data_IF_289036250058
#
_entry.id   IF_289036250058
#
_cell.length_a   1.000
_cell.length_b   1.000
_cell.length_c   1.000
_cell.angle_alpha   90.00
_cell.angle_beta   90.00
_cell.angle_gamma   90.00
#
_symmetry.space_group_name_H-M   'P 1'
#
loop_
_entity.id
_entity.type
_entity.pdbx_description
1 polymer ?
#
# COMPACT_ATOMS: atom_id res chain seq x y z
N UNK A 1 8.76 -25.98 -6.03
CA UNK A 1 8.97 -24.81 -4.80
C UNK A 1 7.71 -23.94 -4.91
N UNK A 2 7.34 -23.24 -3.77
CA UNK A 2 6.27 -22.54 -4.10
C UNK A 2 6.94 -20.88 -3.93
N UNK A 3 6.91 -20.01 -4.27
CA UNK A 3 7.13 -18.82 -4.44
C UNK A 3 7.14 -17.83 -2.99
N UNK A 4 8.02 -17.27 -3.03
CA UNK A 4 7.41 -16.19 -1.67
C UNK A 4 6.64 -15.07 -2.54
N UNK A 5 5.46 -14.16 -1.92
CA UNK A 5 4.87 -13.51 -1.84
C UNK A 5 5.17 -11.81 -1.20
N UNK A 6 5.85 -10.78 -2.00
CA UNK A 6 5.44 -9.53 -1.40
C UNK A 6 4.37 -8.71 -1.54
N UNK A 7 3.80 -8.65 -1.17
CA UNK A 7 2.43 -7.58 -1.04
C UNK A 7 2.38 -6.18 -0.87
N UNK A 8 2.65 -5.30 -1.66
CA UNK A 8 2.43 -3.87 -1.08
C UNK A 8 1.49 -3.34 -1.83
N UNK A 9 0.25 -2.54 -0.50
CA UNK A 9 -0.54 -1.54 -1.05
C UNK A 9 -0.08 -0.59 -0.76
N UNK A 10 -0.63 0.55 -1.32
CA UNK A 10 -0.84 1.67 -1.01
C UNK A 10 -2.25 2.51 -0.51
N UNK A 11 -2.17 3.16 0.03
CA UNK A 11 -3.46 3.98 0.29
C UNK A 11 -3.57 5.53 -0.86
N UNK A 12 -4.66 5.75 -1.49
CA UNK A 12 -5.12 6.69 -2.11
C UNK A 12 -3.85 6.78 -3.17
N UNK A 13 -3.03 6.01 -3.81
CA UNK A 13 -2.33 5.71 -4.89
C UNK A 13 -3.00 5.86 -5.83
N UNK A 14 -2.37 6.94 -6.95
CA UNK A 14 -3.53 7.37 -8.34
C UNK A 14 -2.98 6.74 -9.48
N UNK A 15 -3.29 5.95 -10.00
CA UNK A 15 -3.00 5.02 -11.73
C UNK A 15 -1.73 5.99 -12.49
N UNK A 16 -2.71 7.06 -12.47
CA UNK A 16 -2.22 8.19 -13.92
C UNK A 16 -0.56 8.68 -13.24
N UNK A 17 -0.82 8.35 -11.70
CA UNK A 17 0.95 8.82 -11.20
C UNK A 17 1.98 7.83 -11.50
N UNK A 18 1.36 6.78 -12.33
CA UNK A 18 2.20 5.31 -12.30
C UNK A 18 2.74 5.24 -13.84
N UNK A 19 1.39 4.93 -14.28
CA UNK A 19 1.68 4.64 -16.11
C UNK A 19 1.38 5.44 -17.16
N UNK A 20 0.67 6.80 -16.91
CA UNK A 20 0.19 7.67 -17.76
C UNK A 20 1.34 8.00 -18.39
N UNK A 21 1.55 8.68 -19.61
CA UNK A 21 2.49 9.26 -20.47
C UNK A 21 2.26 10.81 -19.39
N UNK A 22 1.68 11.15 -19.24
CA UNK A 22 1.79 12.77 -18.95
C UNK A 22 2.37 12.67 -17.25
N UNK A 23 2.84 11.30 -16.85
CA UNK A 23 2.89 11.67 -15.42
C UNK A 23 3.98 12.07 -15.27
N UNK A 24 4.43 12.88 -13.90
CA UNK A 24 5.76 14.24 -13.65
C UNK A 24 6.50 13.47 -12.41
N UNK A 25 5.62 12.43 -11.57
CA UNK A 25 6.42 11.45 -10.89
C UNK A 25 7.69 10.68 -11.25
N UNK A 26 8.60 10.76 -10.63
CA UNK A 26 10.17 9.93 -11.12
C UNK A 26 10.12 8.72 -10.50
N UNK A 27 9.51 7.65 -11.38
CA UNK A 27 9.37 5.87 -10.47
C UNK A 27 9.93 5.32 -11.54
N UNK A 28 11.41 4.69 -11.40
CA UNK A 28 12.58 4.09 -12.20
C UNK A 28 11.95 2.88 -11.57
N UNK A 29 11.76 2.26 -10.31
CA UNK A 29 11.61 0.86 -9.63
C UNK A 29 10.19 0.29 -10.30
N UNK A 30 9.50 1.32 -10.21
CA UNK A 30 7.78 1.37 -11.07
C UNK A 30 7.58 0.84 -12.19
N UNK A 31 8.62 1.71 -12.61
CA UNK A 31 9.01 1.77 -14.33
C UNK A 31 9.03 0.37 -14.47
N UNK A 32 10.36 -0.15 -14.08
CA UNK A 32 10.95 -1.63 -14.03
C UNK A 32 10.12 -2.55 -13.58
N UNK A 33 9.25 -2.78 -12.59
CA UNK A 33 8.38 -3.95 -12.70
C UNK A 33 7.04 -3.89 -13.79
N UNK A 34 6.46 -2.27 -14.05
CA UNK A 34 6.10 -2.86 -15.11
C UNK A 34 6.39 -3.30 -16.43
N UNK A 35 7.83 -2.92 -16.62
CA UNK A 35 8.48 -3.45 -18.32
C UNK A 35 8.70 -5.21 -17.60
N UNK A 36 8.89 -5.79 -16.92
CA UNK A 36 9.18 -6.54 -16.28
C UNK A 36 8.12 -7.80 -15.88
N UNK A 37 7.07 -7.29 -15.05
CA UNK A 37 5.67 -7.58 -15.03
C UNK A 37 4.70 -8.21 -15.80
N UNK A 38 3.84 -7.96 -15.32
CA UNK A 38 2.28 -7.39 -15.66
C UNK A 38 1.88 -6.42 -15.55
N UNK A 39 0.83 -5.54 -16.12
CA UNK A 39 0.75 -3.84 -15.55
C UNK A 39 -0.59 -4.08 -15.65
N UNK A 40 -1.68 -4.41 -15.03
CA UNK A 40 -3.52 -4.32 -15.37
C UNK A 40 -3.52 -2.94 -15.08
N UNK A 41 -3.89 -2.14 -17.05
CA UNK A 41 -4.48 -0.87 -16.62
C UNK A 41 -5.64 -0.56 -16.50
N UNK A 42 -6.36 -1.26 -16.34
CA UNK A 42 -7.87 -1.36 -16.65
C UNK A 42 -8.52 -2.07 -14.93
N UNK A 43 -7.73 -2.19 -13.77
CA UNK A 43 -7.92 -2.36 -12.26
C UNK A 43 -9.04 -1.20 -11.75
N UNK A 44 -9.75 -1.89 -11.13
CA UNK A 44 -11.03 -0.75 -10.73
C UNK A 44 -10.96 -1.40 -9.24
N UNK A 45 -10.59 -0.16 -8.52
CA UNK A 45 -11.40 -0.79 -7.18
C UNK A 45 -12.46 -0.68 -6.46
N UNK A 46 -13.06 -1.67 -5.97
CA UNK A 46 -14.25 -1.82 -5.52
C UNK A 46 -15.14 -0.57 -4.76
N UNK A 47 -14.08 0.46 -3.99
CA UNK A 47 -14.84 1.27 -3.03
C UNK A 47 -13.43 2.52 -3.29
N UNK A 48 -14.12 3.45 -2.92
CA UNK A 48 -13.42 4.98 -2.72
C UNK A 48 -12.89 4.90 -1.24
N UNK A 49 -12.99 3.91 -0.49
CA UNK A 49 -12.88 3.63 1.30
C UNK A 49 -12.52 2.60 1.48
N UNK A 50 -10.65 2.60 2.31
CA UNK A 50 -9.63 1.67 2.12
C UNK A 50 -10.71 0.37 2.70
N UNK A 51 -11.15 0.46 4.36
CA UNK A 51 -11.88 -0.60 4.60
C UNK A 51 -12.64 -1.33 3.81
N UNK A 52 -13.34 -1.23 3.15
CA UNK A 52 -14.27 -1.94 1.51
C UNK A 52 -13.35 -2.52 0.64
N UNK A 53 -12.36 -1.46 0.07
CA UNK A 53 -11.82 -2.12 -1.00
C UNK A 53 -10.72 -3.11 -0.38
N UNK A 54 -9.96 -2.77 0.74
CA UNK A 54 -9.01 -3.72 1.50
C UNK A 54 -9.91 -5.26 2.01
N UNK A 55 -11.05 -4.99 2.15
CA UNK A 55 -11.89 -6.46 2.58
C UNK A 55 -12.81 -7.04 1.09
N UNK A 56 -12.16 -6.43 0.60
CA UNK A 56 -12.81 -6.99 -1.52
C UNK A 56 -10.98 -7.85 -2.17
N UNK A 57 -9.88 -7.06 -1.33
CA UNK A 57 -8.76 -7.25 -1.91
C UNK A 57 -8.22 -8.81 -0.77
N UNK A 58 -8.76 -8.60 0.16
CA UNK A 58 -8.28 -9.56 1.02
C UNK A 58 -9.36 -11.12 1.02
N UNK A 59 -10.75 -10.89 0.81
CA UNK A 59 -11.44 -11.91 0.64
C UNK A 59 -11.91 -12.38 -1.13
N UNK A 60 -11.53 -11.69 -1.85
CA UNK A 60 -12.14 -11.74 -3.26
C UNK A 60 -13.55 -11.69 -3.77
N UNK A 61 -14.46 -10.65 -2.60
CA UNK A 61 -15.64 -10.61 -2.70
C UNK A 61 -16.31 -9.29 -2.64
N UNK A 62 -17.22 -8.64 -3.26
CA UNK A 62 -17.90 -7.63 -3.29
C UNK A 62 -18.06 -7.29 -1.22
N UNK A 63 -17.94 -6.18 -1.50
CA UNK A 63 -18.25 -5.71 0.14
C UNK A 63 -19.63 -5.87 0.82
N UNK A 64 -20.88 -5.81 -0.27
CA UNK A 64 -22.04 -6.22 0.38
C UNK A 64 -22.24 -7.85 0.10
N UNK A 65 -21.16 -8.53 -0.13
CA UNK A 65 -21.31 -9.68 0.11
C UNK A 65 -20.68 -10.33 1.63
N UNK A 66 -19.92 -9.26 2.12
CA UNK A 66 -18.92 -9.84 3.33
C UNK A 66 -19.48 -9.23 4.56
N UNK A 67 -20.66 -7.91 4.26
CA UNK A 67 -21.06 -7.50 5.48
C UNK A 67 -19.92 -6.31 5.85
N UNK A 68 -18.71 -6.40 5.26
CA UNK A 68 -17.44 -5.08 5.77
C UNK A 68 -17.72 -4.03 5.70
N UNK A 69 -17.76 -3.48 6.20
CA UNK A 69 -17.94 -2.18 6.26
C UNK A 69 -16.88 -0.80 6.05
N UNK A 70 -16.67 0.25 6.16
CA UNK A 70 -15.51 1.42 6.27
C UNK A 70 -14.98 1.15 7.96
N UNK A 71 -15.84 0.92 9.00
CA UNK A 71 -15.35 1.01 10.19
C UNK A 71 -15.29 -0.23 10.84
N UNK A 72 -15.82 -1.59 10.24
CA UNK A 72 -16.13 -3.26 10.73
C UNK A 72 -16.09 -4.03 10.05
N UNK A 73 -14.99 -4.41 10.51
CA UNK A 73 -14.30 -5.57 9.18
C UNK A 73 -15.33 -6.50 10.04
N UNK A 74 -15.71 -7.58 9.55
CA UNK A 74 -16.72 -9.16 10.05
C UNK A 74 -15.72 -10.25 9.30
N UNK A 75 -14.56 -10.22 10.52
CA UNK A 75 -13.89 -11.57 11.02
C UNK A 75 -14.22 -13.25 10.71
N UNK A 76 -15.68 -12.95 9.93
CA UNK A 76 -16.59 -14.65 9.84
C UNK A 76 -16.40 -15.14 8.34
N UNK A 77 -15.80 -13.57 7.44
CA UNK A 77 -15.08 -14.20 6.05
C UNK A 77 -14.06 -14.58 5.70
N UNK A 78 -14.03 -16.01 5.32
CA UNK A 78 -12.51 -16.31 5.36
C UNK A 78 -11.88 -15.39 3.97
N UNK A 79 -10.65 -15.26 4.25
CA UNK A 79 -9.50 -14.62 3.82
C UNK A 79 -8.68 -15.46 2.61
N UNK A 80 -8.29 -14.83 1.53
CA UNK A 80 -7.34 -16.12 0.81
C UNK A 80 -5.92 -16.30 1.60
N UNK A 81 -5.66 -14.87 2.71
CA UNK A 81 -3.87 -15.35 3.40
C UNK A 81 -4.68 -16.60 4.18
N UNK A 82 -5.51 -16.73 4.74
CA UNK A 82 -6.02 -18.36 5.66
C UNK A 82 -5.68 -19.01 4.83
N UNK A 83 -5.78 -19.31 3.24
CA UNK A 83 -5.63 -20.17 2.64
C UNK A 83 -4.54 -20.29 2.90
N UNK A 84 -3.72 -19.51 2.00
CA UNK A 84 -2.48 -19.36 2.38
C UNK A 84 -1.84 -20.30 3.44
N UNK A 85 -1.55 -19.62 4.65
CA UNK A 85 -1.28 -20.08 5.95
C UNK A 85 -1.63 -21.60 5.69
N UNK A 86 -2.87 -21.79 5.42
CA UNK A 86 -3.09 -22.92 5.89
C UNK A 86 -2.50 -24.70 5.00
N UNK A 87 -1.99 -23.50 3.61
CA UNK A 87 -1.13 -24.33 2.85
C UNK A 87 0.20 -24.19 2.72
N UNK A 88 0.76 -23.68 4.20
CA UNK A 88 2.29 -23.84 4.95
C UNK A 88 3.03 -22.34 4.43
N UNK A 89 2.25 -21.41 3.92
CA UNK A 89 2.57 -19.79 3.93
C UNK A 89 3.13 -19.68 5.50
N UNK A 90 3.82 -19.02 6.01
CA UNK A 90 4.34 -17.95 7.22
C UNK A 90 3.83 -16.71 6.32
N UNK A 91 2.68 -15.64 7.08
CA UNK A 91 2.32 -14.70 6.81
C UNK A 91 2.50 -13.73 7.76
N UNK A 92 3.33 -12.88 7.15
CA UNK A 92 3.84 -11.23 7.69
C UNK A 92 2.86 -9.99 7.47
N UNK A 93 2.70 -8.99 8.21
CA UNK A 93 1.94 -7.83 7.92
C UNK A 93 3.11 -7.10 8.47
N UNK A 94 2.76 -5.39 7.88
CA UNK A 94 3.05 -4.74 8.47
C UNK A 94 1.89 -3.68 7.72
N UNK A 95 1.62 -2.87 9.08
CA UNK A 95 0.18 -2.06 8.50
C UNK A 95 0.00 -0.75 9.85
N UNK A 96 -1.04 0.09 9.44
CA UNK A 96 -1.35 1.10 10.39
C UNK A 96 -2.09 0.59 12.03
N UNK A 97 -1.49 0.91 13.12
CA UNK A 97 -2.16 0.48 14.46
C UNK A 97 -3.91 1.00 14.52
N UNK A 98 -4.46 0.76 13.38
CA UNK A 98 -6.09 0.97 13.25
C UNK A 98 -6.64 -0.01 13.64
N UNK A 99 -7.57 0.04 13.93
CA UNK A 99 -8.84 -1.29 14.44
C UNK A 99 -9.33 -2.00 13.48
N UNK A 100 -9.32 -1.15 12.08
CA UNK A 100 -9.66 -2.07 11.38
C UNK A 100 -8.65 -3.40 10.72
N UNK A 101 -7.63 -2.87 10.72
CA UNK A 101 -6.32 -3.62 9.63
C UNK A 101 -5.67 -4.37 10.94
N UNK A 102 -5.84 -3.88 12.42
CA UNK A 102 -5.41 -5.18 13.66
C UNK A 102 -6.35 -6.10 13.19
N UNK A 103 -7.80 -6.02 12.97
CA UNK A 103 -8.82 -7.23 12.93
C UNK A 103 -8.33 -7.85 11.58
N UNK A 104 -8.18 -7.00 9.90
CA UNK A 104 -8.02 -7.78 9.17
C UNK A 104 -6.65 -8.48 9.08
N UNK A 105 -5.64 -8.23 9.89
CA UNK A 105 -4.47 -9.19 10.18
C UNK A 105 -4.60 -9.92 11.40
N UNK A 106 -5.13 -10.47 12.12
CA UNK A 106 -5.20 -10.62 13.32
C UNK A 106 -4.99 -11.82 13.14
N UNK A 107 -5.22 -13.30 11.76
CA UNK A 107 -4.70 -14.45 11.98
C UNK A 107 -3.16 -14.59 10.89
N UNK A 108 -2.56 -13.52 11.05
CA UNK A 108 -1.73 -13.32 10.69
C UNK A 108 -0.30 -14.24 11.42
N UNK A 109 0.62 -14.86 10.95
CA UNK A 109 1.60 -15.30 11.95
C UNK A 109 2.18 -14.50 12.75
N UNK A 110 3.14 -13.43 11.80
CA UNK A 110 3.44 -12.05 12.40
C UNK A 110 2.80 -10.72 12.41
N UNK A 111 2.75 -9.76 13.20
CA UNK A 111 2.30 -8.55 12.53
C UNK A 111 2.71 -7.51 12.81
N UNK A 112 3.87 -6.31 12.63
CA UNK A 112 4.01 -5.31 13.23
C UNK A 112 3.21 -4.02 12.53
N UNK A 113 2.73 -3.73 13.68
CA UNK A 113 1.79 -2.20 13.56
C UNK A 113 2.26 -0.98 14.07
N UNK A 114 2.03 -0.08 12.92
CA UNK A 114 2.98 1.52 13.35
C UNK A 114 2.06 2.12 13.47
N UNK A 115 2.18 3.23 14.30
CA UNK A 115 1.45 4.01 14.80
C UNK A 115 1.12 5.09 13.18
N UNK A 116 0.19 5.30 12.92
CA UNK A 116 -0.50 6.56 12.18
C UNK A 116 -0.65 7.30 12.84
N UNK A 117 -0.16 8.80 12.40
CA UNK A 117 -0.83 10.01 12.69
C UNK A 117 -0.07 10.82 11.31
N UNK A 118 -1.44 11.36 11.12
CA UNK A 118 -1.09 11.62 9.74
C UNK A 118 -0.58 13.33 9.79
N UNK A 119 -0.53 13.75 10.69
CA UNK A 119 0.19 15.16 11.59
C UNK A 119 2.03 14.75 11.68
N UNK A 120 2.16 13.66 11.72
CA UNK A 120 4.09 13.65 12.32
C UNK A 120 4.17 12.60 10.92
N UNK A 121 5.53 13.37 10.17
CA UNK A 121 6.65 12.51 9.42
C UNK A 121 6.76 11.08 9.89
N UNK A 122 7.39 11.22 10.89
CA UNK A 122 7.59 9.59 11.73
C UNK A 122 7.10 8.63 11.46
N UNK A 123 5.28 9.15 10.98
CA UNK A 123 4.53 7.92 10.45
C UNK A 123 4.31 7.36 9.17
N UNK A 124 5.38 7.83 8.90
CA UNK A 124 5.73 7.69 6.76
C UNK A 124 7.06 6.68 6.84
N UNK A 125 7.07 6.41 5.28
CA UNK A 125 8.81 5.62 4.90
C UNK A 125 9.86 6.34 5.74
N UNK A 126 9.65 7.45 5.26
CA UNK A 126 10.75 8.07 5.42
C UNK A 126 11.13 8.12 7.23
N UNK A 127 10.10 8.49 7.86
CA UNK A 127 10.27 8.61 9.43
C UNK A 127 10.80 7.21 10.45
N UNK A 128 11.06 6.03 9.60
CA UNK A 128 11.80 5.19 10.19
C UNK A 128 10.40 3.71 9.72
N UNK A 129 9.47 3.63 9.13
CA UNK A 129 8.70 2.80 8.61
C UNK A 129 9.07 1.98 7.39
N UNK A 130 10.29 2.69 6.73
CA UNK A 130 10.62 2.41 5.51
C UNK A 130 11.79 0.98 6.06
N UNK A 131 13.13 1.55 6.80
CA UNK A 131 13.77 1.03 7.60
C UNK A 131 13.11 -0.30 8.27
N UNK A 132 12.63 0.03 8.84
CA UNK A 132 11.48 -1.50 9.51
C UNK A 132 11.20 -2.29 8.96
N UNK A 133 10.97 -1.89 7.61
CA UNK A 133 10.63 -2.80 6.33
C UNK A 133 11.64 -3.88 5.55
N UNK A 134 12.97 -2.86 5.19
CA UNK A 134 14.01 -3.44 5.07
C UNK A 134 14.51 -4.32 6.44
N UNK A 135 14.88 -3.62 7.36
CA UNK A 135 15.44 -4.84 8.73
C UNK A 135 14.85 -6.05 8.42
N UNK A 136 13.17 -6.13 8.09
CA UNK A 136 12.79 -7.03 8.51
C UNK A 136 12.91 -8.40 7.27
N UNK A 137 13.01 -7.53 5.87
CA UNK A 137 13.09 -8.32 4.75
C UNK A 137 14.77 -8.87 4.82
N UNK A 138 15.80 -7.96 5.35
CA UNK A 138 17.34 -8.44 5.59
C UNK A 138 17.19 -9.52 6.72
N UNK A 139 16.31 -10.44 7.69
CA UNK A 139 15.91 -11.09 8.19
C UNK A 139 15.43 -12.83 7.29
N UNK A 140 16.02 -13.60 7.47
CA UNK A 140 15.87 -14.48 6.68
C UNK A 140 14.26 -15.15 7.14
N UNK A 141 13.27 -14.31 6.30
CA UNK A 141 11.75 -14.87 6.53
C UNK A 141 11.68 -16.37 6.19
N UNK A 142 10.86 -16.88 6.90
CA UNK A 142 10.82 -18.60 6.85
C UNK A 142 9.65 -18.93 5.28
N UNK A 143 10.78 -19.31 4.39
CA UNK A 143 10.10 -19.88 3.58
C UNK A 143 8.92 -21.26 3.31
N UNK A 144 7.73 -20.94 2.09
CA UNK A 144 7.48 -19.99 1.73
C UNK A 144 6.86 -18.66 2.85
N UNK A 145 6.82 -17.53 2.82
CA UNK A 145 6.47 -16.24 3.07
C UNK A 145 5.38 -15.76 1.46
N UNK A 146 4.27 -15.05 2.36
CA UNK A 146 3.64 -13.90 2.17
C UNK A 146 3.87 -12.62 2.81
N UNK A 147 4.08 -11.40 2.72
CA UNK A 147 4.26 -10.31 3.38
C UNK A 147 3.62 -9.11 2.71
N UNK A 148 2.62 -9.06 3.56
CA UNK A 148 1.50 -7.91 3.18
C UNK A 148 2.14 -6.67 3.54
N UNK A 149 1.87 -5.31 3.04
CA UNK A 149 2.44 -4.32 3.65
C UNK A 149 1.11 -3.40 3.09
N UNK A 150 0.60 -1.83 4.10
CA UNK A 150 -0.21 -1.01 3.76
C UNK A 150 0.46 0.02 4.08
N UNK A 151 0.47 0.83 3.72
CA UNK A 151 1.05 2.32 3.63
C UNK A 151 0.28 3.09 3.37
N UNK A 152 0.19 4.48 4.25
CA UNK A 152 -0.69 5.44 4.50
C UNK A 152 0.03 6.89 4.03
N UNK A 153 1.02 6.90 3.17
CA UNK A 153 2.50 8.11 2.53
C UNK A 153 1.41 9.15 1.79
N UNK A 154 0.31 8.39 1.29
CA UNK A 154 -0.37 8.40 0.13
C UNK A 154 -1.82 9.67 1.11
N UNK A 155 -2.36 8.96 2.11
CA UNK A 155 -3.74 9.76 2.54
C UNK A 155 -3.22 11.19 3.18
N UNK A 156 -4.29 12.22 2.34
CA UNK A 156 -4.24 13.33 3.11
C UNK A 156 -4.31 13.44 4.39
N UNK A 157 -4.02 14.76 5.17
CA UNK A 157 -2.97 15.73 4.74
C UNK A 157 -1.55 14.67 4.41
N UNK A 158 -0.57 14.28 3.46
CA UNK A 158 0.19 14.23 3.29
C UNK A 158 1.70 15.07 3.38
N UNK A 159 3.11 14.40 3.68
CA UNK A 159 4.61 15.48 3.98
C UNK A 159 5.33 14.45 2.94
N UNK A 160 5.56 15.89 1.95
CA UNK A 160 6.66 15.79 0.99
C UNK A 160 8.28 15.85 1.96
N UNK A 161 8.84 14.37 1.91
CA UNK A 161 10.24 14.58 2.48
C UNK A 161 10.92 15.41 1.40
N UNK A 162 11.82 16.51 2.70
CA UNK A 162 12.65 17.86 1.82
C UNK A 162 13.86 17.69 1.07
N UNK A 163 14.20 15.96 0.67
CA UNK A 163 15.04 15.80 -0.23
C UNK A 163 13.95 15.43 -1.74
N UNK A 164 12.87 15.11 -1.66
CA UNK A 164 11.65 14.68 -2.63
C UNK A 164 10.98 16.26 -2.67
N UNK A 165 11.19 17.07 -2.14
CA UNK A 165 10.61 18.36 -2.23
C UNK A 165 10.95 19.48 -3.01
N UNK A 166 11.18 18.83 -4.43
CA UNK A 166 11.92 19.39 -5.27
C UNK A 166 11.34 19.37 -6.94
N UNK A 167 11.04 20.04 -7.84
CA UNK A 167 10.49 19.81 -9.25
C UNK A 167 11.03 18.84 -10.19
N UNK A 168 12.29 18.33 -9.66
CA UNK A 168 12.82 17.22 -10.45
C UNK A 168 12.08 16.14 -10.52
N UNK A 169 11.34 15.88 -9.28
CA UNK A 169 10.91 14.45 -8.36
C UNK A 169 8.80 14.55 -9.25
N UNK A 170 8.36 15.77 -9.66
CA UNK A 170 7.32 16.09 -10.38
C UNK A 170 6.76 17.47 -10.18
N UNK A 171 6.00 17.81 -10.57
CA UNK A 171 5.41 19.21 -10.54
C UNK A 171 4.52 19.42 -9.75
N UNK A 172 3.77 18.33 -9.17
CA UNK A 172 2.98 18.55 -7.65
C UNK A 172 3.87 17.95 -6.53
N UNK A 173 3.30 18.54 -5.54
CA UNK A 173 3.54 17.33 -3.89
C UNK A 173 3.07 16.05 -3.86
N UNK A 174 2.24 16.08 -4.69
CA UNK A 174 1.49 14.35 -4.86
C UNK A 174 2.87 13.95 -5.70
N UNK A 175 2.81 14.11 -7.05
CA UNK A 175 3.91 13.62 -7.40
C UNK A 175 5.80 13.33 -7.05
N UNK A 176 5.37 14.56 -6.19
CA UNK A 176 6.83 14.14 -5.17
C UNK A 176 6.74 13.48 -4.49
N UNK A 177 5.67 13.11 -3.79
CA UNK A 177 5.64 11.68 -2.87
C UNK A 177 5.43 11.02 -3.24
N UNK A 178 4.71 10.60 -4.76
CA UNK A 178 4.42 9.06 -5.93
C UNK A 178 6.37 8.79 -5.70
N UNK A 179 7.39 10.19 -5.90
CA UNK A 179 8.68 9.75 -5.96
C UNK A 179 9.63 9.40 -5.00
N UNK A 180 9.01 9.94 -3.61
CA UNK A 180 9.49 9.26 -2.79
C UNK A 180 9.29 7.78 -2.32
N UNK A 181 8.03 7.31 -2.61
CA UNK A 181 7.75 5.93 -2.18
C UNK A 181 8.40 4.83 -3.45
N UNK A 182 8.03 5.41 -4.50
CA UNK A 182 9.55 4.37 -5.50
C UNK A 182 10.46 4.06 -4.92
N UNK A 183 11.74 5.46 -4.55
CA UNK A 183 12.62 5.73 -4.28
C UNK A 183 12.81 4.31 -2.98
N UNK A 184 11.57 4.04 -1.96
CA UNK A 184 11.86 2.75 -1.22
C UNK A 184 11.10 1.66 -1.13
N UNK A 185 10.50 2.09 -2.55
CA UNK A 185 10.21 0.40 -3.46
C UNK A 185 12.07 0.13 -4.00
N UNK A 186 12.37 0.78 -4.74
CA UNK A 186 13.79 0.43 -4.88
C UNK A 186 14.68 -0.31 -3.95
N UNK A 187 14.41 0.30 -2.69
CA UNK A 187 15.14 -0.55 -1.37
C UNK A 187 14.46 -1.42 -1.20
N UNK A 188 13.18 -1.99 -1.30
CA UNK A 188 12.67 -3.07 -0.68
C UNK A 188 12.83 -3.89 -2.15
N UNK A 189 13.20 -3.83 -2.81
CA UNK A 189 13.31 -4.49 -3.65
C UNK A 189 14.92 -5.05 -3.85
N UNK A 190 15.81 -4.86 -3.47
CA UNK A 190 17.32 -4.98 -2.86
C UNK A 190 17.08 -5.94 -2.07
N UNK A 191 16.45 -6.39 -1.02
CA UNK A 191 16.67 -7.21 -0.41
C UNK A 191 14.96 -8.46 -0.78
N UNK A 192 15.03 -8.13 -1.69
CA UNK A 192 13.75 -10.06 -2.69
C UNK A 192 14.69 -10.16 -3.52
N UNK A 193 14.66 -11.50 -3.51
CA UNK A 193 15.24 -12.17 -4.15
C UNK A 193 13.87 -12.50 -5.37
N UNK A 194 13.83 -11.78 -6.40
CA UNK A 194 13.18 -11.90 -7.58
C UNK A 194 12.71 -13.21 -8.49
N UNK A 195 13.49 -13.93 -8.32
CA UNK A 195 13.66 -15.25 -9.14
C UNK A 195 12.91 -16.34 -8.15
N UNK A 196 12.56 -15.54 -7.24
CA UNK A 196 11.85 -16.80 -5.96
C UNK A 196 10.41 -15.99 -5.53
N UNK A 197 10.54 -15.08 -5.37
CA UNK A 197 8.95 -13.77 -5.23
C UNK A 197 8.69 -13.18 -6.35
N UNK A 198 7.12 -13.49 -6.43
CA UNK A 198 6.04 -12.69 -6.66
C UNK A 198 6.06 -11.50 -5.96
N UNK A 199 6.19 -10.04 -6.47
CA UNK A 199 5.68 -9.03 -6.33
C UNK A 199 4.38 -8.58 -6.72
N UNK A 200 3.61 -8.03 -5.93
CA UNK A 200 1.97 -7.44 -5.91
C UNK A 200 2.58 -6.09 -5.85
N UNK A 201 2.30 -5.25 -6.39
CA UNK A 201 2.26 -3.97 -6.10
C UNK A 201 0.65 -3.23 -6.85
N UNK A 202 -0.49 -2.69 -5.53
CA UNK A 202 -1.47 -2.04 -5.65
C UNK A 202 -1.98 -0.74 -4.85
N UNK A 203 -3.22 -0.40 -5.05
CA UNK A 203 -3.69 0.66 -4.40
C UNK A 203 -4.53 -0.15 -3.75
N UNK A 204 -5.55 1.06 -2.79
CA UNK A 204 -6.64 0.58 -2.70
C UNK A 204 -7.57 1.06 -3.36
N UNK A 205 -7.22 1.93 -3.42
CA UNK A 205 -8.05 3.22 -4.12
C UNK A 205 -7.14 4.00 -4.48
N UNK A 206 -7.69 4.91 -5.34
CA UNK A 206 -7.19 6.54 -5.60
C UNK A 206 -7.86 7.70 -4.81
N UNK A 207 -7.21 8.97 -4.97
CA UNK A 207 -7.90 9.82 -4.48
C UNK A 207 -7.99 10.96 -5.48
N UNK A 208 -9.36 12.08 -4.87
CA UNK A 208 -9.25 13.52 -5.75
C UNK A 208 -8.00 14.21 -5.21
N UNK A 209 -7.60 14.80 -5.84
CA UNK A 209 -6.12 15.46 -5.65
C UNK A 209 -6.80 16.49 -6.56
N UNK A 210 -6.87 17.75 -6.54
CA UNK A 210 -6.91 19.33 -6.82
C UNK A 210 -6.12 19.40 -7.51
N UNK A 211 -5.90 20.49 -8.45
CA UNK A 211 -4.59 21.05 -9.43
C UNK A 211 -3.93 21.81 -8.42
N UNK A 212 -4.36 22.62 -7.05
CA UNK A 212 -2.97 23.11 -6.07
C UNK A 212 -3.37 22.04 -4.54
N UNK A 213 -2.99 20.83 -5.00
CA UNK A 213 -3.01 20.26 -4.08
C UNK A 213 -3.56 20.05 -2.62
N UNK A 214 -4.84 20.88 -2.73
CA UNK A 214 -5.71 20.97 -1.47
C UNK A 214 -6.85 20.40 -2.00
N UNK A 215 -7.31 19.48 -1.01
CA UNK A 215 -8.73 18.57 -0.85
C UNK A 215 -9.82 20.40 -1.10
N UNK A 216 -10.47 19.97 -1.86
CA UNK A 216 -11.94 20.80 -1.50
C UNK A 216 -12.16 20.66 -0.20
N UNK A 217 -12.53 21.98 0.65
CA UNK A 217 -12.85 21.94 1.82
C UNK A 217 -14.48 21.61 1.40
N UNK A 218 -14.93 20.66 2.31
CA UNK A 218 -15.98 20.03 2.13
C UNK A 218 -17.36 21.34 2.91
N UNK A 219 -17.76 21.52 1.80
CA UNK A 219 -18.39 22.85 1.47
C UNK A 219 -19.64 22.40 3.06
N UNK A 220 -19.48 23.31 4.10
CA UNK A 220 -20.67 22.96 5.46
C UNK A 220 -21.88 22.87 4.34
N UNK A 221 -22.74 22.09 4.48
CA UNK A 221 -24.49 21.87 4.26
C UNK A 221 -24.65 22.65 4.96
N UNK A 222 -24.74 24.23 4.84
CA UNK A 222 -25.86 24.93 5.73
C UNK A 222 -27.27 24.36 5.71
N UNK A 223 -27.83 23.47 6.55
CA UNK A 223 -28.96 23.52 7.12
C UNK A 223 -29.94 24.53 7.09
#
# INVERSE_FOLDING_TARGET
MKSNIFFLTFDSLRADKIYDKNKTSVTPNLDFLIDKGICFTQAISTSDATGLSLGSVFTAKYPFKTGITHFNYNSNVSTYFQILKEQGYHTFATVPDISFFLKLTANFTERDAYVYDKRELWAQLVGGIGDSIVNRLETKLNEPWIYFIHLMDLHAPFYVPLEFDLEKYGKTRYDRMVSSLDFWIGKFLQEIDLEKTIVVLSADHGDYIPINDVKPNKQKKNS
#
